data_IF_978085279265
#
_entry.id   IF_978085279265
#
_cell.length_a   1.000
_cell.length_b   1.000
_cell.length_c   1.000
_cell.angle_alpha   90.00
_cell.angle_beta   90.00
_cell.angle_gamma   90.00
#
_symmetry.space_group_name_H-M   'P 1'
#
loop_
_entity.id
_entity.type
_entity.pdbx_description
1 polymer ?
#
# COMPACT_ATOMS: atom_id res chain seq x y z
N UNK A 1 2.05 30.63 23.70
CA UNK A 1 1.02 29.62 23.98
C UNK A 1 0.96 28.78 22.85
N UNK A 2 1.49 27.11 23.29
CA UNK A 2 1.35 26.18 22.23
C UNK A 2 -0.56 25.67 22.28
N UNK A 3 -0.99 25.27 21.08
CA UNK A 3 -1.97 24.96 20.84
C UNK A 3 -1.57 23.29 21.14
N UNK A 4 -2.60 22.39 21.91
CA UNK A 4 -2.41 21.16 22.09
C UNK A 4 -2.74 20.32 20.69
N UNK A 5 -2.10 19.88 20.02
CA UNK A 5 -3.02 19.03 18.85
C UNK A 5 -3.94 18.19 19.35
N UNK A 6 -5.15 18.54 19.02
CA UNK A 6 -6.50 17.70 19.49
C UNK A 6 -6.63 16.40 18.73
N UNK A 7 -6.84 15.27 19.12
CA UNK A 7 -7.01 13.98 17.77
C UNK A 7 -8.44 13.41 18.48
N UNK A 8 -8.73 13.16 17.06
CA UNK A 8 -10.22 12.65 17.35
C UNK A 8 -10.08 11.32 16.78
N UNK A 9 -10.73 10.03 17.12
CA UNK A 9 -10.72 8.44 16.98
C UNK A 9 -10.95 8.49 15.55
N UNK A 10 -10.04 7.68 14.50
CA UNK A 10 -10.42 7.48 13.43
C UNK A 10 -11.17 5.89 13.27
N UNK A 11 -12.11 6.16 12.80
CA UNK A 11 -12.96 4.82 12.43
C UNK A 11 -12.23 3.77 11.31
N UNK A 12 -12.32 2.64 12.13
CA UNK A 12 -11.39 1.50 11.75
C UNK A 12 -12.84 0.92 10.71
N UNK A 13 -13.62 1.35 9.54
CA UNK A 13 -14.43 0.70 8.70
C UNK A 13 -14.32 -1.00 8.37
N UNK A 14 -15.40 -1.10 8.12
CA UNK A 14 -15.01 -3.01 7.51
C UNK A 14 -13.96 -2.62 6.20
N UNK A 15 -13.11 -2.74 6.01
CA UNK A 15 -12.13 -2.73 4.56
C UNK A 15 -13.10 -4.34 3.78
N UNK A 16 -13.62 -4.08 2.72
CA UNK A 16 -14.21 -4.58 1.74
C UNK A 16 -14.00 -6.46 2.01
N UNK A 17 -12.54 -6.68 2.63
CA UNK A 17 -12.15 -7.78 2.26
C UNK A 17 -12.67 -8.77 3.83
N UNK A 18 -13.61 -9.84 3.54
CA UNK A 18 -14.09 -10.15 4.68
C UNK A 18 -12.13 -11.18 5.68
N UNK A 19 -11.51 -11.33 5.13
CA UNK A 19 -10.28 -11.54 5.81
C UNK A 19 -9.86 -10.66 7.01
N UNK A 20 -10.06 -11.30 8.21
CA UNK A 20 -9.30 -10.60 9.51
C UNK A 20 -7.92 -10.14 8.91
N UNK A 21 -7.76 -8.87 9.14
CA UNK A 21 -6.20 -7.71 8.82
C UNK A 21 -5.27 -7.54 9.89
N UNK A 22 -4.31 -7.67 9.61
CA UNK A 22 -2.85 -7.69 10.18
C UNK A 22 -2.07 -6.62 10.24
N UNK A 23 -1.71 -5.62 10.56
CA UNK A 23 -1.03 -4.49 10.79
C UNK A 23 0.46 -4.78 10.91
N UNK A 24 1.35 -4.51 10.37
CA UNK A 24 2.69 -5.42 10.23
C UNK A 24 3.93 -3.90 10.18
N UNK A 25 4.43 -4.67 11.40
CA UNK A 25 6.01 -4.08 11.76
C UNK A 25 7.18 -4.68 11.29
N UNK A 26 8.33 -4.24 10.23
CA UNK A 26 9.29 -4.68 10.82
C UNK A 26 10.53 -3.66 10.56
N UNK A 27 11.68 -4.27 11.80
CA UNK A 27 13.01 -3.44 11.67
C UNK A 27 14.22 -4.45 10.90
N UNK A 28 14.54 -3.70 10.18
CA UNK A 28 15.86 -4.30 8.83
C UNK A 28 17.33 -4.53 9.90
N UNK A 29 17.18 -3.68 11.06
CA UNK A 29 19.03 -4.07 11.85
C UNK A 29 18.33 -4.10 13.22
N UNK A 30 19.07 -4.62 14.31
CA UNK A 30 19.07 -4.65 15.64
C UNK A 30 18.74 -3.43 15.90
N UNK A 31 19.84 -2.66 16.10
CA UNK A 31 19.77 -0.93 16.35
C UNK A 31 18.29 -0.13 15.67
N UNK A 32 17.95 -0.73 14.56
CA UNK A 32 16.63 0.37 13.81
C UNK A 32 15.47 0.16 14.67
N UNK A 33 14.87 1.39 14.34
CA UNK A 33 13.06 1.30 15.13
C UNK A 33 12.17 0.61 14.52
N UNK A 34 11.51 0.24 15.03
CA UNK A 34 10.22 -0.64 14.57
C UNK A 34 9.13 0.26 13.70
N UNK A 35 9.33 -0.17 12.33
CA UNK A 35 8.24 0.94 11.36
C UNK A 35 6.91 -0.35 11.12
N UNK A 36 6.00 0.70 11.10
CA UNK A 36 4.58 0.10 10.53
C UNK A 36 5.05 0.27 8.53
N UNK A 37 5.10 -1.00 8.40
CA UNK A 37 4.62 -1.20 6.22
C UNK A 37 3.51 -1.27 5.78
N UNK A 38 2.59 -1.91 6.43
CA UNK A 38 1.33 -1.65 5.57
C UNK A 38 0.40 -2.70 6.59
N UNK A 39 -0.86 -3.32 5.89
CA UNK A 39 -1.44 -4.62 6.41
C UNK A 39 -1.08 -5.46 5.18
N UNK A 40 -1.42 -6.81 5.78
CA UNK A 40 -1.79 -8.39 5.49
C UNK A 40 -3.20 -8.86 6.01
N UNK A 41 -3.80 -9.50 4.60
CA UNK A 41 -5.06 -10.03 5.39
C UNK A 41 -4.78 -11.65 5.14
N UNK A 42 -4.89 -12.12 6.38
CA UNK A 42 -4.80 -13.08 7.01
C UNK A 42 -6.10 -14.10 7.81
N UNK A 43 -6.35 -15.24 7.59
CA UNK A 43 -7.06 -16.34 8.40
C UNK A 43 -5.92 -15.94 10.01
N UNK A 44 -4.96 -16.31 10.08
CA UNK A 44 -4.12 -16.93 10.97
C UNK A 44 -3.14 -15.51 11.47
N UNK A 45 -2.00 -15.61 12.68
CA UNK A 45 -1.31 -15.26 12.83
C UNK A 45 -0.11 -15.93 11.87
N UNK A 46 0.12 -17.12 11.68
CA UNK A 46 1.50 -17.72 11.01
C UNK A 46 0.68 -17.39 9.52
N UNK A 47 0.03 -17.44 9.14
CA UNK A 47 -0.57 -17.10 8.08
C UNK A 47 -0.11 -15.65 7.56
N UNK A 48 -0.35 -14.39 8.34
CA UNK A 48 -0.16 -13.19 8.36
C UNK A 48 1.70 -12.84 8.50
N UNK A 49 2.43 -13.91 9.54
CA UNK A 49 3.79 -14.25 9.39
C UNK A 49 4.50 -14.38 7.84
N UNK A 50 3.53 -15.41 7.29
CA UNK A 50 4.04 -15.74 5.65
C UNK A 50 3.99 -14.80 4.95
N UNK A 51 2.85 -14.10 4.36
CA UNK A 51 2.21 -13.26 3.92
C UNK A 51 3.35 -12.18 4.06
N UNK A 52 3.51 -11.43 5.42
CA UNK A 52 4.36 -10.18 5.61
C UNK A 52 5.78 -10.68 5.74
N UNK A 53 6.53 -11.76 5.67
CA UNK A 53 8.14 -12.32 5.02
C UNK A 53 7.95 -12.32 3.91
N UNK A 54 6.98 -12.42 2.81
CA UNK A 54 7.24 -12.78 1.26
C UNK A 54 7.00 -11.18 1.20
N UNK A 55 6.08 -10.17 1.59
CA UNK A 55 5.84 -8.93 1.06
C UNK A 55 7.38 -7.94 1.56
N UNK A 56 6.99 -7.91 2.54
CA UNK A 56 8.53 -7.08 3.69
C UNK A 56 9.56 -7.44 4.46
N UNK A 57 9.84 -8.60 4.47
CA UNK A 57 10.72 -9.35 5.11
C UNK A 57 11.81 -9.92 4.83
N UNK A 58 12.49 -9.43 4.01
CA UNK A 58 13.39 -10.35 2.61
C UNK A 58 15.03 -9.86 3.49
N UNK A 59 15.05 -8.64 4.14
CA UNK A 59 15.87 -8.64 4.96
C UNK A 59 16.20 -8.13 6.38
N UNK A 60 14.37 -8.45 6.80
CA UNK A 60 13.59 -7.61 8.14
C UNK A 60 14.62 -9.04 9.27
N UNK A 61 15.41 -8.29 10.31
CA UNK A 61 15.64 -8.83 11.33
C UNK A 61 14.50 -9.14 12.38
N UNK A 62 13.45 -7.99 12.45
CA UNK A 62 12.17 -8.67 13.22
C UNK A 62 11.00 -8.30 12.34
N UNK A 63 9.97 -9.04 12.60
CA UNK A 63 8.59 -8.55 11.57
C UNK A 63 7.46 -9.35 12.98
N UNK A 64 6.90 -7.73 13.63
CA UNK A 64 5.54 -7.64 14.29
C UNK A 64 4.52 -7.95 13.49
N UNK A 65 3.47 -8.35 14.25
CA UNK A 65 1.78 -8.50 13.69
C UNK A 65 1.21 -8.04 15.07
N UNK A 66 0.43 -7.25 14.66
CA UNK A 66 -0.86 -7.19 15.13
C UNK A 66 -2.17 -6.83 14.61
N UNK A 67 -3.33 -7.84 14.82
CA UNK A 67 -4.43 -7.70 14.61
C UNK A 67 -5.33 -6.04 14.25
N UNK A 68 -5.80 -5.96 13.17
CA UNK A 68 -5.63 -4.30 12.80
C UNK A 68 -6.94 -3.85 14.14
N UNK A 69 -8.30 -5.07 14.43
CA UNK A 69 -8.94 -4.79 14.97
C UNK A 69 -8.43 -4.52 16.77
N UNK A 70 -7.20 -4.81 16.94
CA UNK A 70 -6.64 -4.04 18.14
C UNK A 70 -6.10 -3.07 18.28
N UNK A 71 -5.76 -2.54 16.71
CA UNK A 71 -5.20 -1.01 16.99
C UNK A 71 -5.94 0.33 16.89
N UNK A 72 -5.94 0.62 17.35
CA UNK A 72 -6.37 2.50 17.72
C UNK A 72 -6.03 3.06 17.04
N UNK A 73 -6.73 3.95 16.12
CA UNK A 73 -5.71 4.76 15.61
C UNK A 73 -7.00 6.58 15.43
N UNK A 74 -5.62 7.45 16.04
CA UNK A 74 -6.34 8.77 16.73
C UNK A 74 -5.74 9.87 15.23
N UNK A 75 -6.20 10.53 15.09
CA UNK A 75 -5.74 11.47 14.10
C UNK A 75 -5.86 13.35 14.49
N UNK A 76 -5.05 14.17 14.03
CA UNK A 76 -5.39 15.47 14.36
C UNK A 76 -6.62 15.82 12.92
N UNK A 77 -6.25 15.67 12.27
CA UNK A 77 -7.74 15.39 10.76
C UNK A 77 -8.80 14.34 10.97
N UNK A 78 -9.83 14.90 10.73
CA UNK A 78 -11.22 13.90 10.86
C UNK A 78 -11.23 13.34 9.69
N UNK A 79 -11.51 11.95 9.43
CA UNK A 79 -11.44 11.37 8.03
C UNK A 79 -12.70 12.18 6.99
N UNK A 80 -13.38 12.76 7.59
CA UNK A 80 -14.54 13.82 6.92
C UNK A 80 -14.11 14.83 6.57
N UNK A 81 -12.70 15.62 6.58
CA UNK A 81 -12.25 16.45 6.26
C UNK A 81 -10.92 15.94 4.59
N UNK A 82 -10.70 15.00 4.49
CA UNK A 82 -10.27 14.29 3.61
C UNK A 82 -11.49 13.88 2.32
N UNK A 83 -12.29 13.84 2.51
CA UNK A 83 -13.25 13.44 1.48
C UNK A 83 -13.90 15.18 0.63
N UNK A 84 -13.68 16.37 1.40
CA UNK A 84 -14.30 17.38 0.98
C UNK A 84 -13.19 17.80 -0.52
N UNK A 85 -11.80 17.57 -0.45
CA UNK A 85 -10.60 18.18 -0.88
C UNK A 85 -10.52 17.23 -2.19
N UNK A 86 -11.15 16.36 -2.78
CA UNK A 86 -11.42 15.77 -3.83
C UNK A 86 -12.57 16.44 -5.23
N UNK A 87 -13.30 17.72 -4.70
CA UNK A 87 -14.67 18.05 -5.57
C UNK A 87 -13.56 19.60 -5.72
N UNK A 88 -13.43 20.06 -7.49
CA UNK A 88 -13.75 20.74 -7.74
C UNK A 88 -12.66 21.09 -9.25
N UNK A 89 -12.72 21.07 -10.38
CA UNK A 89 -11.97 21.32 -11.62
C UNK A 89 -10.85 20.48 -12.28
N UNK A 90 -11.14 19.69 -12.90
CA UNK A 90 -10.89 19.61 -14.50
C UNK A 90 -11.66 18.88 -15.35
N UNK A 91 -12.06 20.44 -16.20
CA UNK A 91 -12.74 20.01 -17.41
C UNK A 91 -12.20 20.84 -18.68
N UNK A 92 -11.59 19.73 -19.39
CA UNK A 92 -11.46 20.27 -20.68
C UNK A 92 -10.01 19.37 -21.32
N UNK A 93 -10.65 18.59 -22.32
CA UNK A 93 -10.50 18.67 -23.66
C UNK A 93 -8.76 18.47 -24.36
N UNK A 94 -8.43 16.83 -24.17
CA UNK A 94 -7.73 17.12 -25.47
C UNK A 94 -7.36 15.36 -26.46
N UNK A 95 -8.41 15.57 -27.19
CA UNK A 95 -8.29 13.95 -28.10
C UNK A 95 -6.69 14.25 -28.88
N UNK A 96 -6.24 12.97 -28.86
CA UNK A 96 -5.33 12.38 -30.01
C UNK A 96 -5.62 11.39 -29.93
N UNK A 97 -6.19 10.53 -30.97
CA UNK A 97 -5.85 9.27 -31.94
C UNK A 97 -4.67 8.92 -32.12
N UNK A 98 -3.89 8.40 -31.15
CA UNK A 98 -2.53 7.45 -31.88
C UNK A 98 -3.00 6.76 -33.17
N UNK A 99 -2.56 7.07 -33.79
CA UNK A 99 -2.56 6.30 -35.36
C UNK A 99 -1.51 5.38 -35.42
N UNK A 100 -1.25 3.64 -35.09
CA UNK A 100 -0.27 3.13 -34.73
C UNK A 100 -0.01 2.97 -36.54
N UNK A 101 1.16 3.55 -36.73
CA UNK A 101 1.71 2.59 -37.81
C UNK A 101 2.33 1.82 -37.90
N UNK A 102 2.00 0.79 -38.61
CA UNK A 102 2.58 -0.83 -38.35
C UNK A 102 4.28 -0.84 -39.15
N UNK A 103 5.16 -0.06 -39.25
CA UNK A 103 6.36 -0.75 -39.97
C UNK A 103 6.58 -2.09 -39.77
N UNK A 104 5.60 -2.73 -41.24
CA UNK A 104 6.40 -4.20 -41.41
C UNK A 104 7.76 -3.97 -42.09
N UNK A 105 9.00 -4.70 -40.88
CA UNK A 105 10.45 -4.88 -41.80
C UNK A 105 10.12 -6.41 -41.85
N UNK A 106 9.84 -6.83 -43.30
CA UNK A 106 10.06 -7.77 -44.14
C UNK A 106 11.49 -8.15 -44.06
N UNK A 107 11.75 -9.12 -43.71
CA UNK A 107 13.12 -9.98 -45.03
C UNK A 107 14.28 -9.38 -43.88
N UNK A 108 15.76 -10.17 -44.07
CA UNK A 108 15.92 -11.79 -43.82
C UNK A 108 17.66 -12.08 -43.23
N UNK A 109 17.70 -12.89 -43.46
CA UNK A 109 18.88 -14.02 -43.04
C UNK A 109 19.96 -13.46 -42.13
N UNK A 110 20.17 -14.39 -41.23
CA UNK A 110 21.04 -15.95 -41.54
C UNK A 110 21.15 -16.91 -40.42
N UNK A 111 20.68 -18.29 -40.42
CA UNK A 111 21.21 -19.26 -39.74
C UNK A 111 22.41 -19.71 -40.14
N UNK A 112 23.12 -19.89 -38.83
CA UNK A 112 24.05 -20.33 -38.40
C UNK A 112 24.58 -21.11 -37.66
N UNK A 113 23.87 -22.41 -36.91
CA UNK A 113 24.14 -23.14 -36.29
C UNK A 113 25.57 -24.06 -36.29
N UNK A 114 26.53 -23.90 -35.45
CA UNK A 114 27.53 -25.12 -35.37
C UNK A 114 27.90 -24.87 -33.44
#
# INVERSE_FOLDING_TARGET
MVEKARRSAVESDERGNPTRQWEVFVRNEEGDPMRHVGSVAAASGSEAHEHASRLFGWYAADIWLCPADEVERYSTRGLVDTAQERSDDDNGDDGSEEQRVYEETAGASEVNSL
#
